data_IF_283787776514
#
_entry.id   IF_283787776514
#
_cell.length_a   1.000
_cell.length_b   1.000
_cell.length_c   1.000
_cell.angle_alpha   90.00
_cell.angle_beta   90.00
_cell.angle_gamma   90.00
#
_symmetry.space_group_name_H-M   'P 1'
#
loop_
_entity.id
_entity.type
_entity.pdbx_description
1 polymer ?
#
# COMPACT_ATOMS: atom_id res chain seq x y z
N UNK A 1 -25.80 4.59 19.47
CA UNK A 1 -25.89 4.42 18.46
C UNK A 1 -25.30 5.66 17.69
N UNK A 2 -26.34 6.52 18.05
CA UNK A 2 -26.44 7.93 17.55
C UNK A 2 -25.00 8.17 17.45
N UNK A 3 -23.96 8.78 18.27
CA UNK A 3 -22.70 8.92 18.43
C UNK A 3 -21.91 8.36 17.43
N UNK A 4 -22.21 6.93 16.86
CA UNK A 4 -21.34 6.48 15.87
C UNK A 4 -21.77 7.15 14.38
N UNK A 5 -23.38 6.81 14.66
CA UNK A 5 -23.39 7.66 13.27
C UNK A 5 -23.43 9.38 12.65
N UNK A 6 -23.26 9.95 13.78
CA UNK A 6 -22.41 11.13 14.06
C UNK A 6 -20.80 11.31 13.73
N UNK A 7 -20.13 10.00 13.71
CA UNK A 7 -18.71 10.07 13.30
C UNK A 7 -18.65 9.48 11.80
N UNK A 8 -19.70 8.98 11.33
CA UNK A 8 -19.80 8.02 9.79
C UNK A 8 -20.76 9.36 9.05
N UNK A 9 -21.39 9.90 9.49
CA UNK A 9 -22.49 10.58 8.86
C UNK A 9 -23.44 9.66 8.44
N UNK A 10 -24.64 10.60 8.41
CA UNK A 10 -26.06 9.89 8.20
C UNK A 10 -26.28 9.74 7.06
N UNK A 11 -25.41 10.75 5.89
CA UNK A 11 -25.48 10.50 4.22
C UNK A 11 -24.62 9.44 3.66
N UNK A 12 -23.47 8.82 4.45
CA UNK A 12 -22.83 7.42 4.42
C UNK A 12 -23.53 6.22 4.78
N UNK A 13 -24.35 6.25 5.73
CA UNK A 13 -25.24 5.47 6.54
C UNK A 13 -26.24 4.79 5.24
N UNK A 14 -27.06 5.92 4.98
CA UNK A 14 -28.47 6.02 4.43
C UNK A 14 -28.23 5.30 2.49
N UNK A 15 -27.44 5.47 1.93
CA UNK A 15 -27.03 4.29 0.96
C UNK A 15 -27.68 3.05 1.36
N UNK A 16 -27.19 2.43 2.18
CA UNK A 16 -27.86 0.90 2.22
C UNK A 16 -28.65 1.05 2.81
N UNK A 17 -29.82 2.05 3.33
CA UNK A 17 -31.21 1.92 3.71
C UNK A 17 -31.93 1.91 2.13
N UNK A 18 -31.06 2.75 1.15
CA UNK A 18 -32.10 2.47 0.10
C UNK A 18 -31.58 1.54 -0.88
N UNK A 19 -30.34 0.99 -1.06
CA UNK A 19 -30.02 -0.01 -1.86
C UNK A 19 -29.97 -1.91 -1.46
N UNK A 20 -30.45 -1.66 0.06
CA UNK A 20 -30.57 -3.18 0.55
C UNK A 20 -31.79 -3.35 1.51
N UNK A 21 -32.71 -2.32 1.39
CA UNK A 21 -33.47 -2.05 2.91
C UNK A 21 -33.31 -2.18 3.84
N UNK A 22 -32.05 -1.90 4.53
CA UNK A 22 -31.89 -1.72 5.75
C UNK A 22 -32.88 -0.71 6.61
N UNK A 23 -33.14 -1.42 7.70
CA UNK A 23 -34.50 -0.89 8.29
C UNK A 23 -34.16 -0.20 9.52
N UNK A 24 -32.93 -0.57 10.20
CA UNK A 24 -32.27 0.50 11.48
C UNK A 24 -30.85 0.82 11.27
N UNK A 25 -30.85 1.38 12.14
CA UNK A 25 -28.55 2.11 11.52
C UNK A 25 -27.67 1.21 12.15
N UNK A 26 -28.07 -0.06 12.96
CA UNK A 26 -27.61 -0.93 13.45
C UNK A 26 -26.81 -2.24 12.02
N UNK A 27 -28.55 -2.09 10.63
CA UNK A 27 -27.90 -3.14 9.86
C UNK A 27 -27.19 -2.02 8.86
N UNK A 28 -27.51 -0.69 8.74
CA UNK A 28 -26.70 -0.03 8.02
C UNK A 28 -25.10 0.61 8.02
N UNK A 29 -24.90 0.17 9.32
CA UNK A 29 -23.43 0.23 9.94
C UNK A 29 -22.79 -1.06 9.98
N UNK A 30 -23.18 -2.33 9.66
CA UNK A 30 -23.37 -3.35 9.18
C UNK A 30 -22.75 -3.42 8.25
N UNK A 31 -23.56 -3.41 6.72
CA UNK A 31 -23.51 -3.48 5.77
C UNK A 31 -22.21 -2.37 5.15
N UNK A 32 -22.10 -1.01 6.15
CA UNK A 32 -20.89 -0.19 6.03
C UNK A 32 -19.65 -0.72 6.35
N UNK A 33 -19.47 -1.54 7.08
CA UNK A 33 -18.15 -2.84 7.31
C UNK A 33 -18.19 -3.59 6.09
N UNK A 34 -18.68 -3.89 6.17
CA UNK A 34 -18.89 -5.25 4.93
C UNK A 34 -18.42 -4.51 3.34
N UNK A 35 -18.86 -3.47 3.17
CA UNK A 35 -18.12 -2.33 1.96
C UNK A 35 -16.67 -2.12 2.51
N UNK A 36 -16.28 -1.93 3.74
CA UNK A 36 -14.79 -1.64 3.97
C UNK A 36 -14.01 -2.80 3.77
N UNK A 37 -14.66 -3.74 3.85
CA UNK A 37 -14.05 -5.36 4.16
C UNK A 37 -14.43 -5.76 2.70
N UNK A 38 -14.76 -5.27 1.78
CA UNK A 38 -14.71 -5.71 0.14
C UNK A 38 -13.98 -4.84 -0.28
N UNK A 39 -14.06 -3.43 0.13
CA UNK A 39 -13.54 -2.57 -0.64
C UNK A 39 -11.72 -2.84 -0.29
N UNK A 40 -11.10 -3.57 0.79
CA UNK A 40 -10.09 -3.91 1.05
C UNK A 40 -9.33 -5.22 0.02
N UNK A 41 -10.26 -6.02 -0.15
CA UNK A 41 -9.88 -6.79 -1.40
C UNK A 41 -9.37 -5.80 -2.40
N UNK A 42 -10.55 -5.30 -2.83
CA UNK A 42 -10.08 -4.53 -4.24
C UNK A 42 -8.83 -4.00 -3.98
N UNK A 43 -8.20 -2.76 -2.49
CA UNK A 43 -7.32 -2.38 -3.17
C UNK A 43 -6.30 -3.52 -2.80
N UNK A 44 -5.82 -4.33 -2.86
CA UNK A 44 -4.79 -5.13 -2.51
C UNK A 44 -4.42 -5.88 -4.17
N UNK A 45 -5.85 -5.76 -5.13
CA UNK A 45 -5.80 -6.21 -6.15
C UNK A 45 -5.34 -5.68 -6.95
N UNK A 46 -5.58 -3.98 -6.77
CA UNK A 46 -5.14 -2.56 -7.47
C UNK A 46 -4.00 -2.28 -7.15
N UNK A 47 -3.44 -2.63 -5.75
CA UNK A 47 -1.44 -2.43 -5.34
C UNK A 47 -0.99 -3.27 -6.78
N UNK A 48 -1.35 -4.65 -7.11
CA UNK A 48 -0.77 -5.50 -7.62
C UNK A 48 -0.73 -4.79 -9.07
N UNK A 49 -1.94 -4.60 -9.29
CA UNK A 49 -2.16 -3.99 -10.39
C UNK A 49 -0.98 -2.43 -10.81
N UNK A 50 -1.51 -1.85 -10.26
CA UNK A 50 -0.76 -0.50 -10.38
C UNK A 50 0.81 -0.42 -10.23
N UNK A 51 1.68 -0.93 -9.67
CA UNK A 51 2.52 -1.69 -8.89
C UNK A 51 3.22 -2.87 -10.74
N UNK A 52 2.62 -3.36 -11.08
CA UNK A 52 2.65 -3.93 -12.67
C UNK A 52 2.93 -3.28 -13.41
N UNK A 53 1.68 -2.82 -13.67
CA UNK A 53 1.48 -1.51 -14.86
C UNK A 53 2.43 -0.64 -15.01
N UNK A 54 2.85 0.36 -13.73
CA UNK A 54 4.19 1.17 -13.99
C UNK A 54 5.35 0.56 -14.31
N UNK A 55 5.66 -0.86 -13.56
CA UNK A 55 6.83 -1.52 -13.96
C UNK A 55 6.98 -2.04 -15.39
N UNK A 56 6.19 -2.13 -16.47
CA UNK A 56 5.78 -2.72 -17.83
C UNK A 56 5.92 -1.91 -18.41
N UNK A 57 5.67 -0.33 -18.33
CA UNK A 57 5.68 0.85 -19.00
C UNK A 57 6.76 1.30 -18.68
N UNK A 58 7.07 1.35 -17.50
CA UNK A 58 8.87 2.17 -17.51
C UNK A 58 10.29 1.14 -18.20
N UNK A 59 9.67 -0.33 -17.68
CA UNK A 59 10.88 -1.34 -18.26
C UNK A 59 10.75 -1.46 -19.78
N UNK A 60 9.60 -0.83 -20.67
CA UNK A 60 9.33 -1.04 -22.28
C UNK A 60 10.17 0.75 -22.73
N UNK A 61 9.81 1.66 -21.57
CA UNK A 61 10.38 2.53 -22.10
C UNK A 61 11.86 2.46 -22.14
N UNK A 62 12.77 2.17 -21.09
CA UNK A 62 14.28 2.20 -20.58
C UNK A 62 14.73 1.64 -21.84
N UNK A 63 14.12 0.14 -21.98
CA UNK A 63 14.75 -1.01 -23.50
C UNK A 63 14.59 0.01 -24.75
N UNK A 64 13.34 0.21 -24.61
CA UNK A 64 13.26 0.61 -26.59
C UNK A 64 13.07 1.80 -26.65
N UNK A 65 12.85 3.18 -25.49
CA UNK A 65 12.87 4.45 -25.80
C UNK A 65 14.31 5.34 -24.92
N UNK A 66 15.40 4.94 -25.17
CA UNK A 66 16.59 5.08 -24.21
C UNK A 66 16.65 6.63 -24.14
N UNK A 67 15.68 7.72 -24.93
CA UNK A 67 16.33 8.94 -24.83
C UNK A 67 14.73 9.56 -23.71
N UNK A 68 14.05 8.51 -23.54
CA UNK A 68 12.78 8.70 -22.78
C UNK A 68 13.29 7.93 -21.32
N UNK A 69 14.33 7.25 -21.06
CA UNK A 69 14.34 5.86 -19.75
C UNK A 69 14.90 7.45 -18.60
N UNK A 70 14.71 7.20 -17.48
CA UNK A 70 15.42 7.83 -16.31
C UNK A 70 14.70 9.36 -16.39
N UNK A 71 15.67 10.37 -16.41
CA UNK A 71 15.25 11.80 -16.32
C UNK A 71 14.56 11.89 -17.85
N UNK A 72 14.78 11.78 -18.72
CA UNK A 72 14.07 12.08 -20.07
C UNK A 72 12.87 11.82 -19.81
N UNK A 73 11.99 10.34 -19.06
CA UNK A 73 10.69 10.94 -18.70
C UNK A 73 10.22 11.56 -17.92
N UNK A 74 10.79 12.13 -17.38
CA UNK A 74 10.68 13.16 -16.09
C UNK A 74 10.70 14.49 -17.26
N UNK A 75 11.76 14.86 -17.38
CA UNK A 75 11.72 15.98 -18.37
C UNK A 75 11.05 15.80 -19.77
N UNK A 76 10.41 14.97 -20.17
CA UNK A 76 8.84 15.12 -21.11
C UNK A 76 7.56 15.76 -20.35
N UNK A 77 7.54 14.95 -19.37
CA UNK A 77 6.22 15.42 -18.38
C UNK A 77 6.21 17.04 -18.08
N UNK A 78 7.35 17.66 -17.55
CA UNK A 78 7.62 18.63 -17.03
C UNK A 78 8.00 19.89 -18.02
N UNK A 79 7.70 19.32 -19.39
CA UNK A 79 7.95 20.17 -21.15
C UNK A 79 6.18 20.36 -21.13
N UNK A 80 5.61 19.69 -20.81
CA UNK A 80 4.07 19.45 -20.74
C UNK A 80 3.50 21.26 -20.47
N UNK A 81 2.06 21.56 -20.78
CA UNK A 81 1.47 23.00 -20.23
C UNK A 81 1.54 22.43 -19.20
N UNK A 82 1.76 24.08 -18.34
CA UNK A 82 1.29 24.00 -16.56
C UNK A 82 0.03 23.65 -15.96
N UNK A 83 -0.86 23.62 -16.60
CA UNK A 83 -2.03 23.08 -15.84
C UNK A 83 -2.07 21.75 -16.35
N UNK A 84 -1.25 20.91 -17.59
CA UNK A 84 -1.65 19.03 -17.60
C UNK A 84 -1.30 18.45 -16.07
N UNK A 85 -2.64 18.01 -15.85
CA UNK A 85 -2.30 16.78 -14.92
C UNK A 85 -1.38 16.06 -14.53
N UNK A 86 -0.67 15.22 -15.29
CA UNK A 86 0.44 14.58 -15.69
C UNK A 86 1.56 15.29 -15.06
N UNK A 87 1.40 16.32 -15.79
CA UNK A 87 2.83 17.27 -14.94
C UNK A 87 2.62 17.90 -13.46
N UNK A 88 1.93 18.41 -13.06
CA UNK A 88 1.11 18.57 -11.87
C UNK A 88 1.41 16.85 -10.83
N UNK A 89 1.49 16.32 -10.79
CA UNK A 89 1.85 15.16 -10.34
C UNK A 89 3.36 15.06 -10.29
N UNK A 90 3.63 15.04 -11.70
CA UNK A 90 5.33 15.25 -11.44
C UNK A 90 5.87 15.95 -10.73
N UNK A 91 5.65 17.41 -11.00
CA UNK A 91 6.14 18.57 -9.94
C UNK A 91 5.70 17.95 -8.46
N UNK A 92 4.51 17.65 -8.29
CA UNK A 92 4.06 17.06 -6.74
C UNK A 92 5.57 15.76 -6.65
N UNK A 93 5.48 14.76 -6.78
CA UNK A 93 6.59 13.84 -6.70
C UNK A 93 7.95 14.77 -6.26
N UNK A 94 8.28 15.15 -7.27
CA UNK A 94 9.48 16.24 -7.72
C UNK A 94 10.01 16.68 -5.85
N UNK A 95 8.71 17.52 -5.51
CA UNK A 95 8.88 18.24 -4.35
C UNK A 95 9.04 17.49 -3.11
N UNK A 96 8.42 16.30 -2.98
CA UNK A 96 8.66 15.32 -2.04
C UNK A 96 9.95 14.45 -1.90
N UNK A 97 10.68 14.56 -3.58
CA UNK A 97 11.36 13.61 -3.22
C UNK A 97 13.19 14.92 -3.40
N UNK A 98 12.64 15.94 -3.48
CA UNK A 98 13.88 16.91 -3.35
C UNK A 98 14.27 16.90 -1.91
N UNK A 99 13.56 16.67 -1.19
CA UNK A 99 13.66 17.42 0.53
C UNK A 99 14.64 16.47 1.10
N UNK A 100 15.07 14.54 0.28
CA UNK A 100 15.75 13.60 0.64
C UNK A 100 17.26 13.81 -0.03
N UNK A 101 18.07 13.28 0.82
CA UNK A 101 19.65 13.84 0.18
C UNK A 101 19.52 12.23 -0.36
N UNK A 102 19.77 12.14 -2.00
CA UNK A 102 20.24 11.15 -3.03
C UNK A 102 18.97 10.53 -3.04
N UNK A 103 18.13 10.97 -3.52
CA UNK A 103 16.68 10.24 -4.10
C UNK A 103 16.84 9.70 -5.64
N UNK A 104 16.54 8.94 -6.01
CA UNK A 104 16.68 8.84 -6.96
C UNK A 104 15.72 8.80 -8.15
N UNK A 105 15.20 8.65 -9.63
CA UNK A 105 14.13 8.84 -10.39
C UNK A 105 13.29 7.34 -10.39
N UNK A 106 13.90 6.36 -9.81
CA UNK A 106 12.65 5.40 -9.21
C UNK A 106 12.07 5.84 -7.68
N UNK A 107 12.48 6.78 -7.06
CA UNK A 107 11.66 6.83 -6.20
C UNK A 107 10.59 7.80 -6.28
N UNK A 108 10.71 8.93 -7.39
CA UNK A 108 9.41 10.03 -7.78
C UNK A 108 9.04 8.95 -9.04
N UNK A 109 9.26 8.10 -9.39
CA UNK A 109 8.53 7.77 -10.42
C UNK A 109 6.80 6.35 -9.27
N UNK A 110 7.81 5.88 -8.12
CA UNK A 110 6.94 5.25 -7.34
C UNK A 110 6.33 5.80 -6.64
N UNK A 111 6.17 7.83 -6.48
CA UNK A 111 5.43 8.29 -6.07
C UNK A 111 4.10 9.10 -6.87
N UNK A 112 4.44 8.48 -8.07
CA UNK A 112 3.44 8.87 -9.29
C UNK A 112 1.96 7.85 -8.98
N UNK A 113 0.47 8.58 -9.04
CA UNK A 113 -0.40 7.43 -8.82
C UNK A 113 -1.17 6.92 -9.86
N UNK A 114 -2.03 6.05 -9.74
CA UNK A 114 -2.45 4.57 -10.53
C UNK A 114 -2.75 5.79 -11.62
N UNK A 115 -3.61 6.89 -11.30
CA UNK A 115 -4.01 7.59 -12.70
C UNK A 115 -3.66 8.29 -13.52
N UNK A 116 -2.33 8.57 -13.10
CA UNK A 116 -1.21 8.88 -14.03
C UNK A 116 -0.64 7.52 -15.24
N UNK A 117 -0.49 6.47 -14.58
CA UNK A 117 -0.15 5.03 -15.33
C UNK A 117 -1.21 5.01 -16.26
N UNK A 118 -2.48 5.51 -15.69
CA UNK A 118 -3.35 5.11 -16.97
C UNK A 118 -3.85 5.80 -18.23
N UNK A 119 -3.69 7.35 -17.62
CA UNK A 119 -3.74 8.65 -18.55
C UNK A 119 -2.66 8.17 -19.79
N UNK A 120 -1.49 7.25 -19.55
CA UNK A 120 -0.42 7.04 -19.97
C UNK A 120 -0.66 5.89 -21.14
N UNK A 121 -1.76 5.06 -20.90
CA UNK A 121 -2.46 4.00 -21.71
C UNK A 121 -3.29 4.71 -23.08
N UNK A 122 -3.81 5.93 -22.55
CA UNK A 122 -4.80 6.49 -23.54
C UNK A 122 -3.96 6.98 -24.78
N UNK A 123 -5.14 7.27 -26.16
CA UNK A 123 -4.86 7.72 -27.14
C UNK A 123 -3.86 8.60 -27.39
N UNK A 124 -3.56 9.26 -25.98
CA UNK A 124 -2.99 10.90 -26.36
C UNK A 124 -1.65 10.33 -26.67
N UNK A 125 -0.64 9.14 -26.54
CA UNK A 125 0.40 8.47 -26.21
C UNK A 125 0.27 7.67 -27.82
N UNK A 126 -0.71 7.76 -28.61
CA UNK A 126 -0.54 6.81 -29.85
C UNK A 126 0.76 7.58 -31.08
N UNK A 127 1.49 6.82 -31.61
CA UNK A 127 2.97 7.31 -32.73
C UNK A 127 2.51 8.65 -33.24
N UNK A 128 1.22 8.27 -33.76
CA UNK A 128 0.57 9.65 -34.75
C UNK A 128 0.44 10.86 -34.26
N UNK A 129 0.70 11.07 -32.87
CA UNK A 129 0.57 12.27 -31.63
C UNK A 129 2.17 12.68 -31.33
N UNK A 130 2.96 13.63 -32.73
CA UNK A 130 3.79 14.14 -32.29
C UNK A 130 4.23 14.89 -30.85
N UNK A 131 5.10 14.51 -30.43
CA UNK A 131 5.58 15.51 -29.15
C UNK A 131 5.19 14.51 -27.81
N UNK A 132 4.37 13.30 -28.28
CA UNK A 132 3.51 12.57 -27.03
C UNK A 132 4.94 11.70 -26.96
N UNK A 133 4.49 10.30 -25.76
CA UNK A 133 5.49 9.18 -25.98
C UNK A 133 5.27 8.82 -26.93
N UNK A 134 4.33 8.43 -27.71
CA UNK A 134 4.00 7.68 -28.77
C UNK A 134 4.84 5.88 -28.62
N UNK A 135 3.94 5.95 -27.76
CA UNK A 135 3.94 4.19 -27.21
C UNK A 135 3.03 3.29 -28.31
N UNK A 136 1.83 3.97 -29.07
CA UNK A 136 0.79 3.44 -28.94
C UNK A 136 0.58 3.08 -30.12
N UNK A 137 0.20 1.69 -31.61
CA UNK A 137 0.44 1.00 -30.85
C UNK A 137 1.41 -0.42 -30.68
N UNK A 138 2.75 0.46 -30.96
CA UNK A 138 3.62 -0.25 -31.35
C UNK A 138 4.48 -1.22 -30.02
N UNK A 139 4.25 -0.57 -28.83
CA UNK A 139 4.55 -1.43 -27.21
C UNK A 139 4.04 -2.04 -26.19
N UNK A 140 2.40 -2.00 -27.48
CA UNK A 140 1.25 -2.93 -26.66
C UNK A 140 1.63 -4.15 -26.14
N UNK A 141 2.61 -5.13 -27.04
CA UNK A 141 2.59 -6.56 -26.48
C UNK A 141 3.91 -6.71 -25.79
N UNK A 142 4.92 -5.70 -25.83
CA UNK A 142 5.89 -5.18 -24.96
C UNK A 142 5.42 -5.16 -23.15
N UNK A 143 4.03 -4.56 -23.24
CA UNK A 143 3.12 -4.11 -22.25
C UNK A 143 2.33 -4.81 -21.31
N UNK A 144 1.55 -5.12 -22.95
CA UNK A 144 0.11 -5.91 -22.57
C UNK A 144 0.29 -7.49 -23.29
N UNK A 145 1.65 -8.29 -22.88
CA UNK A 145 1.71 -9.28 -23.90
C UNK A 145 0.58 -10.40 -23.51
N UNK A 146 -0.24 -10.71 -22.90
CA UNK A 146 -1.14 -12.00 -22.62
C UNK A 146 -2.30 -11.66 -23.05
N UNK A 147 -2.76 -10.47 -23.60
CA UNK A 147 -4.14 -10.17 -24.16
C UNK A 147 -4.31 -10.18 -25.66
N UNK A 148 -5.28 -10.19 -26.16
CA UNK A 148 -5.44 -9.84 -27.85
C UNK A 148 -6.29 -8.57 -28.09
N UNK A 149 -6.83 -8.12 -26.70
CA UNK A 149 -7.41 -6.46 -26.47
C UNK A 149 -6.26 -5.44 -27.57
N UNK A 150 -7.35 -5.04 -28.36
CA UNK A 150 -6.54 -3.41 -28.86
C UNK A 150 -6.09 -2.79 -27.21
N UNK A 151 -5.21 -1.41 -27.52
CA UNK A 151 -4.78 -0.44 -26.73
C UNK A 151 -5.85 0.33 -26.51
N UNK A 152 -6.96 0.29 -26.93
CA UNK A 152 -8.47 1.39 -26.67
C UNK A 152 -9.19 0.22 -25.67
N UNK A 153 -9.14 -0.89 -26.18
CA UNK A 153 -9.94 -1.72 -25.08
C UNK A 153 -9.10 -1.74 -23.93
N UNK A 154 -8.38 -2.01 -23.87
CA UNK A 154 -7.03 -2.20 -22.81
C UNK A 154 -7.46 -0.98 -21.60
N UNK A 155 -7.11 0.64 -22.30
CA UNK A 155 -6.99 1.50 -21.63
C UNK A 155 -8.49 1.73 -21.00
N UNK A 156 -10.28 1.23 -21.58
CA UNK A 156 -11.13 1.32 -21.22
C UNK A 156 -11.13 0.68 -19.90
N UNK A 157 -11.10 -0.76 -20.08
CA UNK A 157 -10.53 -1.36 -18.85
C UNK A 157 -9.97 -1.17 -17.67
N UNK A 158 -8.63 -0.90 -17.51
CA UNK A 158 -7.84 0.59 -16.86
C UNK A 158 -8.88 1.58 -16.41
N UNK A 159 -9.48 1.92 -17.10
CA UNK A 159 -10.30 3.57 -16.70
C UNK A 159 -11.36 2.93 -15.71
N UNK A 160 -12.07 1.74 -15.56
CA UNK A 160 -12.72 1.43 -14.87
C UNK A 160 -12.43 0.84 -13.93
N UNK A 161 -10.89 0.33 -13.71
CA UNK A 161 -10.07 0.06 -12.44
C UNK A 161 -9.69 0.95 -11.73
N UNK A 162 -9.56 2.34 -12.69
CA UNK A 162 -9.35 3.52 -11.88
C UNK A 162 -10.10 4.04 -11.32
N UNK A 163 -11.46 4.43 -11.70
CA UNK A 163 -12.47 4.76 -11.39
C UNK A 163 -12.70 4.38 -9.74
N UNK A 164 -12.71 2.51 -10.21
CA UNK A 164 -13.07 1.77 -8.87
C UNK A 164 -11.81 2.28 -7.76
N UNK A 165 -10.73 2.18 -8.40
CA UNK A 165 -9.94 2.94 -7.01
C UNK A 165 -10.10 4.13 -6.49
N UNK A 166 -10.50 4.99 -7.38
CA UNK A 166 -10.92 6.56 -6.90
C UNK A 166 -11.27 6.35 -5.55
N UNK A 167 -12.93 5.46 -6.20
CA UNK A 167 -14.27 5.23 -5.40
C UNK A 167 -14.05 5.14 -3.90
N UNK A 168 -12.50 3.94 -4.07
CA UNK A 168 -12.09 3.16 -2.85
C UNK A 168 -10.82 4.50 -2.05
N UNK A 169 -10.41 4.76 -2.64
CA UNK A 169 -9.94 6.09 -1.88
C UNK A 169 -10.49 7.02 -1.07
N UNK A 170 -11.76 7.28 -1.60
CA UNK A 170 -12.52 8.34 -1.26
C UNK A 170 -13.72 8.08 -0.36
N UNK A 171 -13.30 6.37 0.22
CA UNK A 171 -14.62 5.63 0.99
C UNK A 171 -15.61 5.82 0.54
N UNK A 172 -15.60 5.70 -0.79
CA UNK A 172 -16.95 5.58 -1.39
C UNK A 172 -17.87 3.98 -1.23
N UNK A 173 -19.31 3.54 -1.94
CA UNK A 173 -19.32 2.53 -1.78
C UNK A 173 -18.69 2.01 -3.48
N UNK A 174 -18.35 0.42 -3.29
CA UNK A 174 -18.18 0.36 -4.94
C UNK A 174 -19.42 -0.69 -5.54
N UNK A 175 -20.10 -1.52 -5.02
CA UNK A 175 -21.50 -2.49 -5.57
C UNK A 175 -21.93 -1.35 -5.87
N UNK A 176 -22.48 0.15 -5.94
CA UNK A 176 -23.59 0.69 -6.33
C UNK A 176 -23.58 0.96 -7.88
N UNK A 177 -25.26 0.70 -8.19
CA UNK A 177 -25.80 0.45 -9.48
C UNK A 177 -26.76 1.06 -9.26
N UNK A 178 -27.35 2.02 -10.15
CA UNK A 178 -28.52 2.64 -10.53
C UNK A 178 -29.63 1.92 -10.90
N UNK A 179 -29.01 1.19 -11.81
CA UNK A 179 -29.99 -0.07 -12.54
C UNK A 179 -30.32 -1.05 -12.22
N UNK A 180 -29.58 -1.53 -10.68
CA UNK A 180 -29.64 -2.80 -9.89
C UNK A 180 -31.18 -2.39 -8.82
N UNK A 181 -31.94 -4.10 -9.09
CA UNK A 181 -33.50 -3.88 -8.53
C UNK A 181 -33.19 -4.72 -7.23
N UNK A 182 -32.18 -5.38 -6.84
CA UNK A 182 -32.41 -6.29 -5.73
C UNK A 182 -30.85 -6.23 -5.27
N UNK A 183 -30.37 -6.95 -4.29
CA UNK A 183 -29.08 -7.56 -3.76
C UNK A 183 -28.53 -8.34 -4.51
N UNK A 184 -28.57 -9.03 -5.31
CA UNK A 184 -27.89 -9.78 -6.55
C UNK A 184 -27.40 -9.34 -7.52
N UNK A 185 -28.28 -8.33 -8.02
CA UNK A 185 -27.84 -7.23 -9.33
C UNK A 185 -26.46 -6.18 -8.63
N UNK A 186 -26.79 -5.95 -7.27
CA UNK A 186 -25.46 -5.05 -6.78
C UNK A 186 -24.46 -5.86 -6.49
N UNK A 187 -24.79 -7.11 -6.64
CA UNK A 187 -23.52 -8.09 -6.25
C UNK A 187 -22.67 -8.60 -7.61
N UNK A 188 -23.60 -8.60 -8.75
CA UNK A 188 -23.15 -8.92 -10.11
C UNK A 188 -22.52 -7.55 -10.20
N UNK A 189 -22.81 -6.30 -9.95
CA UNK A 189 -22.10 -5.28 -10.10
C UNK A 189 -20.43 -5.20 -9.78
N UNK A 190 -20.29 -5.58 -8.66
CA UNK A 190 -19.33 -6.35 -7.96
C UNK A 190 -18.20 -7.21 -8.03
N UNK A 191 -18.59 -8.19 -8.76
CA UNK A 191 -18.01 -9.26 -9.63
C UNK A 191 -17.56 -8.58 -11.10
N UNK A 192 -18.26 -7.89 -11.31
CA UNK A 192 -17.96 -7.09 -13.03
C UNK A 192 -16.80 -6.44 -12.35
N UNK A 193 -16.77 -5.34 -11.67
CA UNK A 193 -15.28 -4.69 -11.20
C UNK A 193 -14.74 -5.46 -11.09
N UNK A 194 -14.77 -6.61 -10.26
CA UNK A 194 -13.72 -7.66 -10.06
C UNK A 194 -12.90 -8.30 -11.14
N UNK A 195 -14.21 -9.01 -12.46
CA UNK A 195 -13.58 -9.08 -13.75
C UNK A 195 -12.78 -8.29 -14.44
N UNK A 196 -12.96 -6.97 -14.13
CA UNK A 196 -12.36 -5.98 -14.80
C UNK A 196 -10.90 -5.57 -14.28
N UNK A 197 -10.59 -5.71 -12.78
CA UNK A 197 -9.28 -6.12 -12.50
C UNK A 197 -8.67 -7.39 -12.63
N UNK A 198 -9.40 -8.57 -12.86
CA UNK A 198 -8.89 -9.52 -13.50
C UNK A 198 -8.27 -9.48 -14.88
N UNK A 199 -8.96 -9.17 -16.00
CA UNK A 199 -8.81 -8.49 -17.01
C UNK A 199 -7.67 -7.74 -17.65
N UNK A 200 -7.50 -6.67 -16.50
CA UNK A 200 -6.20 -5.42 -16.58
C UNK A 200 -4.99 -6.10 -16.17
N UNK A 201 -5.44 -7.08 -14.80
CA UNK A 201 -4.28 -7.70 -14.30
C UNK A 201 -3.58 -9.00 -15.16
N UNK A 202 -4.45 -9.48 -15.97
CA UNK A 202 -4.21 -10.84 -16.71
C UNK A 202 -2.96 -10.00 -18.07
N UNK A 203 -4.12 -8.86 -18.56
CA UNK A 203 -3.31 -7.98 -19.85
C UNK A 203 -1.99 -7.35 -19.45
N UNK A 204 -1.37 -6.80 -17.99
CA UNK A 204 -0.28 -7.35 -17.68
C UNK A 204 0.79 -7.86 -18.01
N UNK A 205 0.40 -9.24 -17.00
CA UNK A 205 1.19 -10.37 -17.13
C UNK A 205 0.05 -11.07 -16.33
N UNK A 206 0.16 -12.55 -16.84
CA UNK A 206 -0.89 -13.75 -16.63
C UNK A 206 -0.63 -14.27 -15.27
N UNK A 207 0.83 -13.61 -14.97
CA UNK A 207 1.32 -14.15 -13.23
C UNK A 207 0.78 -13.26 -12.30
N UNK A 208 0.24 -12.33 -12.45
CA UNK A 208 -0.56 -11.10 -11.79
C UNK A 208 -1.67 -12.07 -11.16
N UNK A 209 -2.77 -12.76 -11.76
CA UNK A 209 -3.73 -13.91 -11.60
C UNK A 209 -3.27 -15.05 -10.52
N UNK A 210 -1.77 -15.09 -10.32
CA UNK A 210 -1.18 -16.04 -9.46
C UNK A 210 -1.17 -14.99 -8.17
N UNK A 211 -0.60 -13.69 -8.40
CA UNK A 211 -0.29 -13.08 -7.35
C UNK A 211 -1.67 -12.44 -6.24
N UNK A 212 -2.75 -12.16 -7.32
CA UNK A 212 -3.85 -12.39 -7.15
C UNK A 212 -5.05 -13.40 -6.16
N UNK A 213 -4.39 -14.95 -6.04
CA UNK A 213 -4.78 -16.00 -5.83
C UNK A 213 -3.78 -16.22 -4.34
N UNK A 214 -2.40 -16.05 -4.38
CA UNK A 214 -2.02 -15.76 -2.86
C UNK A 214 -2.18 -14.56 -1.69
N UNK A 215 -2.81 -13.66 -2.25
CA UNK A 215 -3.14 -12.42 -1.62
C UNK A 215 -4.34 -13.11 -0.91
N UNK A 216 -5.30 -14.34 -1.38
CA UNK A 216 -6.56 -14.96 -0.86
C UNK A 216 -7.64 -13.77 -1.85
N UNK A 217 -7.11 -13.01 -2.83
CA UNK A 217 -7.95 -12.22 -3.32
C UNK A 217 -9.66 -12.82 -3.91
N UNK A 218 -9.48 -13.89 -4.74
CA UNK A 218 -10.66 -14.74 -4.86
C UNK A 218 -11.49 -15.51 -3.99
N UNK A 219 -10.90 -15.98 -3.03
CA UNK A 219 -12.16 -16.57 -1.61
C UNK A 219 -12.55 -15.39 -0.67
N UNK A 220 -11.59 -14.47 -0.75
CA UNK A 220 -12.37 -13.42 0.45
C UNK A 220 -13.18 -12.85 -1.02
N UNK A 221 -13.36 -12.89 -1.84
CA UNK A 221 -14.32 -11.72 -2.61
C UNK A 221 -15.46 -12.78 -2.62
N UNK A 222 -15.12 -13.98 -2.96
CA UNK A 222 -16.22 -15.13 -3.24
C UNK A 222 -17.34 -15.24 -1.63
N UNK A 223 -16.59 -15.00 -0.38
CA UNK A 223 -17.36 -15.07 0.85
C UNK A 223 -17.60 -14.16 0.63
N UNK A 224 -17.40 -12.92 0.61
CA UNK A 224 -17.95 -11.94 0.92
C UNK A 224 -19.52 -11.36 0.14
N UNK A 225 -19.14 -11.72 -1.21
CA UNK A 225 -20.28 -11.89 -2.09
C UNK A 225 -21.52 -13.05 -1.85
N UNK A 226 -21.21 -13.76 -0.54
CA UNK A 226 -22.63 -14.77 -0.30
C UNK A 226 -23.62 -13.85 0.44
N UNK A 227 -24.93 -14.12 -0.22
CA UNK A 227 -26.04 -13.92 0.64
C UNK A 227 -26.04 -13.90 2.15
N UNK A 228 -25.68 -15.06 2.38
CA UNK A 228 -25.70 -15.47 3.72
C UNK A 228 -24.40 -14.45 4.69
N UNK A 229 -23.13 -14.07 3.55
CA UNK A 229 -22.12 -13.48 4.49
C UNK A 229 -22.85 -11.75 4.76
N UNK A 230 -23.31 -11.39 3.64
CA UNK A 230 -23.86 -10.06 4.05
C UNK A 230 -24.89 -10.38 4.75
N UNK A 231 -26.30 -11.36 4.95
CA UNK A 231 -26.99 -11.39 6.09
C UNK A 231 -25.98 -11.59 7.88
N UNK A 232 -24.81 -11.99 7.76
CA UNK A 232 -24.37 -11.62 8.90
C UNK A 232 -23.98 -10.76 9.09
N UNK A 233 -23.53 -9.85 8.04
CA UNK A 233 -23.20 -8.34 8.66
C UNK A 233 -24.47 -7.75 9.04
N UNK A 234 -25.78 -7.44 8.78
CA UNK A 234 -26.57 -7.11 9.22
C UNK A 234 -27.23 -7.55 10.35
N UNK A 235 -26.49 -8.27 11.35
CA UNK A 235 -26.67 -8.74 12.51
C UNK A 235 -25.38 -8.62 13.12
N UNK A 236 -24.40 -8.53 12.46
CA UNK A 236 -23.36 -8.02 12.91
C UNK A 236 -23.16 -7.44 14.53
N UNK A 237 -24.10 -6.29 14.64
CA UNK A 237 -24.36 -5.42 15.59
C UNK A 237 -25.70 -5.19 16.01
N UNK A 238 -26.28 -6.34 16.90
CA UNK A 238 -27.27 -6.38 17.63
C UNK A 238 -27.60 -5.54 19.29
N UNK A 239 -26.22 -5.39 19.64
CA UNK A 239 -26.53 -3.89 20.68
C UNK A 239 -24.82 -3.53 20.73
N UNK A 240 -24.66 -2.36 20.08
CA UNK A 240 -23.44 -1.36 20.12
C UNK A 240 -22.91 -1.12 21.48
N UNK A 241 -23.53 -1.66 22.63
CA UNK A 241 -23.29 -1.12 24.25
C UNK A 241 -22.18 -2.30 24.74
N UNK A 242 -22.60 -3.64 23.86
CA UNK A 242 -21.86 -4.39 24.28
C UNK A 242 -20.61 -5.00 23.24
N UNK A 243 -20.49 -4.00 22.52
CA UNK A 243 -18.94 -4.35 21.93
C UNK A 243 -17.90 -3.23 22.90
N UNK A 244 -16.92 -4.26 23.38
CA UNK A 244 -15.72 -3.91 24.20
C UNK A 244 -15.04 -2.20 23.42
N UNK A 245 -14.66 -1.11 24.12
CA UNK A 245 -13.79 -0.60 23.94
C UNK A 245 -12.52 -1.24 24.03
N UNK A 246 -11.40 -0.51 23.05
CA UNK A 246 -10.40 -1.02 22.86
C UNK A 246 -9.37 -0.23 24.23
N UNK A 247 -8.86 -1.46 24.73
CA UNK A 247 -7.64 -0.66 25.88
C UNK A 247 -6.71 -0.63 25.32
N UNK A 248 -6.29 0.53 24.80
CA UNK A 248 -4.90 0.70 23.96
C UNK A 248 -3.63 0.42 24.86
N UNK A 249 -3.04 0.84 26.28
CA UNK A 249 -2.31 0.42 27.03
C UNK A 249 -2.24 -0.76 27.00
N UNK A 250 -3.36 -1.93 27.28
CA UNK A 250 -3.22 -3.25 27.33
C UNK A 250 -2.71 -4.44 25.83
N UNK A 251 -3.63 -3.26 25.02
CA UNK A 251 -3.26 -4.39 23.60
C UNK A 251 -1.72 -3.80 23.20
N UNK A 252 -0.96 -2.49 23.68
CA UNK A 252 0.17 -2.68 23.56
C UNK A 252 1.22 -3.37 23.92
N UNK A 253 0.23 -3.47 25.30
CA UNK A 253 1.56 -4.25 26.47
C UNK A 253 1.24 -6.08 25.74
N UNK A 254 0.21 -6.48 25.59
CA UNK A 254 0.09 -7.57 25.34
C UNK A 254 1.13 -7.82 23.87
N UNK A 255 0.77 -7.15 22.74
CA UNK A 255 1.17 -7.37 21.55
C UNK A 255 2.51 -6.87 21.46
N UNK A 256 3.63 -6.25 21.86
CA UNK A 256 4.16 -5.50 21.80
C UNK A 256 5.62 -6.42 22.40
N UNK A 257 6.05 -7.14 21.45
CA UNK A 257 7.66 -7.75 21.56
C UNK A 257 8.38 -7.39 22.82
N UNK A 258 9.49 -7.98 23.82
CA UNK A 258 10.06 -7.62 24.53
C UNK A 258 11.90 -7.43 23.29
N UNK A 259 12.42 -6.27 23.82
CA UNK A 259 13.36 -5.38 22.90
C UNK A 259 14.33 -5.23 23.91
N UNK A 260 14.47 -5.37 25.33
CA UNK A 260 15.52 -5.36 26.22
C UNK A 260 15.82 -6.60 26.59
N UNK A 261 17.72 -6.85 26.40
CA UNK A 261 18.17 -7.59 26.32
C UNK A 261 19.28 -8.10 27.37
N UNK A 262 19.73 -9.29 27.98
CA UNK A 262 20.68 -9.46 28.61
C UNK A 262 21.86 -9.29 27.86
N UNK A 263 22.99 -8.58 28.47
CA UNK A 263 24.49 -8.34 27.71
C UNK A 263 25.47 -8.59 28.40
N UNK A 264 26.75 -8.56 28.50
CA UNK A 264 27.89 -8.42 29.07
C UNK A 264 28.99 -7.33 28.02
N UNK A 265 29.45 -6.55 29.49
CA UNK A 265 30.57 -5.55 28.97
C UNK A 265 31.61 -6.33 28.44
N UNK A 266 31.87 -6.47 27.37
CA UNK A 266 32.91 -6.89 26.81
C UNK A 266 34.74 -6.02 26.17
N UNK A 267 34.45 -4.71 26.52
CA UNK A 267 35.29 -3.58 26.04
C UNK A 267 34.99 -2.40 26.91
N UNK A 268 35.91 -1.89 27.60
CA UNK A 268 35.73 -0.30 27.94
C UNK A 268 36.79 0.36 27.80
N UNK A 269 36.67 1.37 26.71
CA UNK A 269 37.65 2.63 26.73
C UNK A 269 37.39 3.99 26.78
N UNK A 270 38.36 5.08 26.85
CA UNK A 270 37.96 6.29 26.97
C UNK A 270 36.93 6.99 25.81
N UNK A 271 36.60 6.21 24.80
CA UNK A 271 36.12 6.63 23.93
C UNK A 271 34.31 5.86 23.53
N UNK A 272 34.04 4.24 24.08
CA UNK A 272 33.47 3.79 24.21
C UNK A 272 33.52 2.59 24.87
N UNK A 273 31.77 2.19 24.89
CA UNK A 273 32.06 0.63 25.61
C UNK A 273 30.78 0.02 24.51
N UNK A 274 31.46 -1.31 24.25
CA UNK A 274 30.67 -2.61 24.23
C UNK A 274 30.22 -3.39 24.57
N UNK A 275 29.02 -3.80 24.34
CA UNK A 275 28.00 -4.91 24.80
C UNK A 275 27.57 -5.99 23.87
N UNK A 276 28.32 -7.02 24.35
CA UNK A 276 27.83 -8.09 23.25
C UNK A 276 26.23 -9.62 24.32
N UNK A 277 25.66 -9.55 23.35
CA UNK A 277 24.38 -10.38 23.77
C UNK A 277 24.79 -11.62 22.51
N UNK A 278 24.61 -13.02 23.68
CA UNK A 278 24.85 -14.25 22.85
C UNK A 278 23.84 -14.70 22.46
N UNK A 279 22.39 -14.33 22.02
CA UNK A 279 21.16 -14.53 21.15
C UNK A 279 21.41 -14.04 19.92
N UNK A 280 21.60 -12.25 20.19
CA UNK A 280 21.44 -11.66 18.90
C UNK A 280 22.87 -11.79 17.47
N UNK A 281 22.40 -11.77 16.57
CA UNK A 281 23.46 -12.16 15.06
C UNK A 281 22.89 -11.37 13.84
N UNK A 282 24.09 -10.77 13.36
CA UNK A 282 23.33 -10.10 12.11
C UNK A 282 22.89 -11.10 10.58
N UNK A 283 23.12 -10.51 9.45
CA UNK A 283 22.71 -11.42 8.45
C UNK A 283 23.41 -12.66 7.82
N UNK A 284 24.62 -12.90 8.48
CA UNK A 284 25.45 -13.56 8.26
C UNK A 284 25.52 -14.54 9.35
N UNK A 285 24.79 -14.57 10.80
CA UNK A 285 24.93 -15.47 11.24
C UNK A 285 25.98 -15.32 12.54
N UNK A 286 26.38 -13.84 12.05
CA UNK A 286 27.58 -13.54 12.93
C UNK A 286 27.39 -12.81 14.31
N UNK A 287 28.25 -13.13 15.50
CA UNK A 287 27.41 -12.51 16.97
C UNK A 287 28.10 -10.76 16.85
N UNK A 288 26.50 -10.52 17.06
CA UNK A 288 26.70 -8.61 17.38
C UNK A 288 27.48 -7.89 18.25
N UNK A 289 28.69 -7.04 18.22
CA UNK A 289 29.03 -6.09 19.39
C UNK A 289 28.05 -5.30 19.50
N UNK A 290 27.22 -4.59 20.19
CA UNK A 290 26.83 -3.34 20.37
C UNK A 290 27.26 -2.19 21.11
N UNK A 291 27.95 -1.01 20.75
CA UNK A 291 28.11 0.43 20.89
C UNK A 291 27.17 0.66 21.75
N UNK A 292 27.70 0.87 23.21
CA UNK A 292 26.80 1.75 23.95
C UNK A 292 26.68 3.32 23.63
N UNK A 293 25.41 3.71 23.43
CA UNK A 293 25.08 5.55 23.14
C UNK A 293 25.77 6.08 24.27
N UNK A 294 26.71 6.97 23.53
CA UNK A 294 27.90 7.59 24.29
C UNK A 294 26.44 8.69 25.57
N UNK A 295 25.49 9.05 25.67
CA UNK A 295 24.77 9.76 26.27
C UNK A 295 24.55 9.08 27.67
N UNK A 296 24.02 7.34 27.43
CA UNK A 296 24.22 6.89 28.23
C UNK A 296 25.67 6.59 28.96
N UNK A 297 26.78 6.21 28.70
CA UNK A 297 27.54 5.77 28.90
C UNK A 297 28.02 6.96 29.89
N UNK A 298 27.41 8.17 29.14
CA UNK A 298 28.30 9.94 30.85
C UNK A 298 27.61 9.34 31.85
N UNK A 299 25.95 8.95 31.40
CA UNK A 299 24.81 8.50 32.94
C UNK A 299 24.93 7.64 33.93
N UNK A 300 25.31 6.50 32.92
CA UNK A 300 25.58 4.65 34.06
C UNK A 300 27.03 4.83 34.99
N UNK A 301 27.43 5.80 34.39
CA UNK A 301 29.27 5.50 35.73
C UNK A 301 30.22 4.42 35.10
N UNK A 302 30.94 4.28 36.03
CA UNK A 302 31.95 3.30 35.24
C UNK A 302 31.78 2.02 35.40
N UNK A 303 31.76 1.57 33.73
CA UNK A 303 31.53 0.13 33.64
C UNK A 303 32.64 -0.72 33.72
N UNK A 304 33.02 -1.73 33.85
CA UNK A 304 33.76 -2.65 33.54
C UNK A 304 33.80 -4.28 32.86
N UNK A 305 34.92 -4.46 32.29
CA UNK A 305 34.45 -5.70 31.34
C UNK A 305 34.32 -6.26 32.43
N UNK A 306 33.05 -7.20 31.94
CA UNK A 306 32.24 -8.52 32.71
C UNK A 306 30.70 -8.11 33.27
N UNK A 307 31.15 -6.68 33.27
CA UNK A 307 30.05 -6.03 33.99
C UNK A 307 28.44 -6.97 33.22
N UNK A 308 27.31 -6.73 33.66
CA UNK A 308 25.76 -7.83 32.92
C UNK A 308 25.19 -6.55 33.35
N UNK A 309 24.52 -6.50 31.88
CA UNK A 309 23.86 -4.79 31.97
C UNK A 309 22.61 -5.82 31.04
N UNK A 310 21.76 -4.98 30.86
CA UNK A 310 20.16 -4.64 30.33
C UNK A 310 20.22 -3.82 29.11
N UNK A 311 20.05 -3.96 27.89
CA UNK A 311 19.66 -2.96 26.76
C UNK A 311 18.98 -3.31 25.44
N UNK A 312 18.69 -1.79 25.06
CA UNK A 312 17.63 -2.43 23.77
C UNK A 312 18.67 -1.97 22.69
N UNK A 313 18.81 -2.73 21.25
CA UNK A 313 19.31 -3.02 20.61
C UNK A 313 18.29 -2.18 19.73
N UNK A 314 19.97 -1.30 18.98
CA UNK A 314 19.52 -1.03 17.54
C UNK A 314 21.06 -0.71 16.45
N UNK A 315 20.17 -0.63 15.79
CA UNK A 315 20.87 -0.66 14.49
C UNK A 315 20.89 0.48 13.55
N UNK A 316 21.95 1.48 13.26
CA UNK A 316 21.80 2.30 12.30
C UNK A 316 22.40 2.13 11.07
N UNK A 317 21.56 1.77 9.86
CA UNK A 317 21.87 1.37 8.28
C UNK A 317 22.12 2.54 7.64
N UNK A 318 23.30 2.36 7.42
CA UNK A 318 23.78 3.92 6.01
C UNK A 318 24.95 3.35 4.79
N UNK A 319 25.17 4.48 3.97
CA UNK A 319 25.72 3.49 2.81
C UNK A 319 27.13 3.17 3.27
N UNK A 320 27.50 3.86 4.37
CA UNK A 320 28.60 2.95 5.30
C UNK A 320 28.55 1.72 5.92
N UNK A 321 27.40 1.15 6.08
CA UNK A 321 27.18 -0.21 6.27
C UNK A 321 26.05 -0.29 7.80
N UNK A 322 26.32 -1.40 8.44
CA UNK A 322 25.44 -1.56 9.80
C UNK A 322 26.55 -1.20 10.90
N UNK A 323 25.75 -0.20 11.46
CA UNK A 323 26.02 0.18 13.23
C UNK A 323 25.31 0.06 14.36
N UNK A 324 25.89 -1.37 15.13
CA UNK A 324 25.05 -1.40 16.45
C UNK A 324 25.51 -1.05 17.63
N UNK A 325 23.93 -0.60 18.20
CA UNK A 325 24.50 0.67 19.45
C UNK A 325 23.36 -0.15 20.41
N UNK A 326 23.91 -0.07 21.70
CA UNK A 326 22.81 -0.34 23.08
C UNK A 326 22.21 0.91 23.10
N UNK A 327 21.06 1.32 23.53
CA UNK A 327 20.55 1.94 24.38
C UNK A 327 19.56 1.64 25.18
N UNK A 328 19.11 2.76 26.59
CA UNK A 328 18.62 2.38 27.70
C UNK A 328 19.63 0.95 28.33
N UNK A 329 20.62 1.59 28.78
CA UNK A 329 21.53 0.55 29.06
C UNK A 329 21.20 0.44 30.61
N UNK A 330 20.96 -0.24 31.56
CA UNK A 330 21.07 -0.60 32.71
C UNK A 330 22.36 -1.54 33.11
N UNK A 331 22.36 -1.42 34.38
CA UNK A 331 23.52 -2.31 35.23
C UNK A 331 22.63 -3.21 36.25
N UNK A 332 22.91 -4.78 36.04
CA UNK A 332 22.38 -5.30 36.72
C UNK A 332 22.95 -5.64 38.20
#
# INVERSE_FOLDING_TARGET
MDNIVKLISPKRLNVYKTYFNATTEEQCLGLYIWNQKLSNVFNSIIHIIEVSLRNSIMNTINEKKPTLSGEGFISYFRSLDENNESRKQIEYAYGKCHKKNNYTTDDLIALLPFGFWANICSQEHNESNEGSLQLWPTYKDDIFPDTDLSIGEIYKNISVVNILRNRISHHEVIWKDKNALNQDGLINKVIDNYKSCLEVAKSIHIDNLKLIELIEGKVLLEDLCKTSTIDNYTKLISDITKVSVIDIPEFVKANRKETIFKGEVTSVNSNATYIKNNKLRDSDDKKIKFRMDNEIRIKIGPLKVGDIVTFEPFVIRNDKGKFYIAKKVTLL
#
